data_IF_774600448694
#
_entry.id   IF_774600448694
#
_cell.length_a   1.000
_cell.length_b   1.000
_cell.length_c   1.000
_cell.angle_alpha   90.00
_cell.angle_beta   90.00
_cell.angle_gamma   90.00
#
_symmetry.space_group_name_H-M   'P 1'
#
loop_
_entity.id
_entity.type
_entity.pdbx_description
1 polymer ?
#
# COMPACT_ATOMS: atom_id res chain seq x y z
N UNK A 1 1.21 -22.47 -7.39
CA UNK A 1 1.80 -21.24 -7.37
C UNK A 1 0.28 -20.43 -8.10
N UNK A 2 -0.45 -19.76 -7.14
CA UNK A 2 -1.58 -18.81 -7.49
C UNK A 2 -0.84 -17.56 -8.14
N UNK A 3 -0.23 -17.29 -8.86
CA UNK A 3 0.83 -15.89 -9.68
C UNK A 3 0.32 -15.25 -9.71
N UNK A 4 -1.24 -14.38 -9.73
CA UNK A 4 -1.68 -13.10 -10.10
C UNK A 4 -2.79 -12.68 -8.94
N UNK A 5 -3.12 -13.87 -7.95
CA UNK A 5 -4.08 -13.20 -6.62
C UNK A 5 -3.35 -12.89 -6.18
N UNK A 6 -3.44 -12.01 -5.01
CA UNK A 6 -2.95 -11.22 -4.18
C UNK A 6 -3.01 -11.97 -2.96
N UNK A 7 -1.55 -12.16 -2.06
CA UNK A 7 -1.35 -12.98 -1.03
C UNK A 7 -1.43 -12.16 -0.08
N UNK A 8 -1.96 -12.90 1.05
CA UNK A 8 -2.49 -12.04 2.29
C UNK A 8 -1.70 -12.79 3.46
N UNK A 9 -0.77 -12.10 3.82
CA UNK A 9 -0.54 -12.29 5.54
C UNK A 9 -0.92 -11.63 6.81
N UNK A 10 -1.39 -12.18 7.07
CA UNK A 10 -2.25 -11.70 8.46
C UNK A 10 -1.27 -11.63 9.49
N UNK A 11 -0.95 -10.82 10.53
CA UNK A 11 -0.14 -10.27 11.62
C UNK A 11 1.01 -9.65 11.37
N UNK A 12 1.22 -9.39 9.84
CA UNK A 12 2.51 -8.70 8.87
C UNK A 12 3.09 -8.09 9.93
N UNK A 13 2.52 -6.76 10.48
CA UNK A 13 2.62 -6.21 11.47
C UNK A 13 1.84 -6.39 13.09
N UNK A 14 2.50 -6.17 14.27
CA UNK A 14 1.44 -5.92 15.34
C UNK A 14 0.97 -4.81 15.19
N UNK A 15 -0.57 -4.35 16.31
CA UNK A 15 -0.95 -3.33 16.34
C UNK A 15 -0.54 -2.36 16.76
N UNK A 16 1.07 -2.31 17.60
CA UNK A 16 1.85 -2.01 18.12
C UNK A 16 2.66 -0.93 17.01
N UNK A 17 2.98 -2.10 16.27
CA UNK A 17 4.06 -1.90 14.63
C UNK A 17 2.95 -0.56 14.19
N UNK A 18 1.71 -1.17 14.14
CA UNK A 18 0.49 0.10 13.32
C UNK A 18 0.46 1.18 13.65
N UNK A 19 0.44 0.96 15.69
CA UNK A 19 0.28 2.57 16.16
C UNK A 19 1.11 3.23 15.91
N UNK A 20 2.69 2.71 16.21
CA UNK A 20 4.20 3.63 15.59
C UNK A 20 4.20 4.46 14.73
N UNK A 21 3.60 3.65 13.26
CA UNK A 21 3.97 3.80 11.67
C UNK A 21 2.65 5.15 11.68
N UNK A 22 1.57 4.92 12.29
CA UNK A 22 0.68 6.40 12.32
C UNK A 22 1.52 7.28 13.16
N UNK A 23 1.68 7.04 14.37
CA UNK A 23 2.71 8.25 15.03
C UNK A 23 3.54 8.72 14.18
N UNK A 24 4.35 7.98 13.96
CA UNK A 24 5.63 8.42 12.88
C UNK A 24 5.36 9.75 11.56
N UNK A 25 4.12 9.08 11.26
CA UNK A 25 3.25 9.52 9.83
C UNK A 25 2.68 10.84 10.03
N UNK A 26 1.77 11.17 11.13
CA UNK A 26 1.81 12.38 12.35
C UNK A 26 3.12 12.99 12.67
N UNK A 27 4.23 12.34 13.09
CA UNK A 27 5.05 13.70 13.36
C UNK A 27 5.79 14.22 12.27
N UNK A 28 5.10 15.08 11.83
CA UNK A 28 5.26 16.23 9.73
C UNK A 28 4.07 15.89 9.77
N UNK A 29 4.09 17.20 8.57
CA UNK A 29 3.08 17.21 7.38
C UNK A 29 2.90 16.25 6.35
N UNK A 30 1.44 16.13 6.60
CA UNK A 30 1.17 15.06 5.61
C UNK A 30 0.89 15.85 3.93
N UNK A 31 1.16 15.26 3.17
CA UNK A 31 1.42 15.90 1.48
C UNK A 31 0.13 15.63 1.09
N UNK A 32 -0.76 16.13 0.06
CA UNK A 32 -1.67 15.92 -1.16
C UNK A 32 -1.39 15.17 -1.64
N UNK A 33 -2.23 13.19 -1.55
CA UNK A 33 -2.14 12.44 -2.56
C UNK A 33 -1.55 12.52 -4.43
N UNK A 34 -0.50 12.26 -4.78
CA UNK A 34 -0.42 12.65 -5.96
C UNK A 34 -0.23 11.28 -6.68
N UNK A 35 -0.17 11.61 -7.90
CA UNK A 35 -0.09 10.49 -9.33
C UNK A 35 1.17 10.26 -9.70
N UNK A 36 1.78 8.90 -10.42
CA UNK A 36 3.04 9.02 -10.77
C UNK A 36 2.75 9.90 -11.65
N UNK A 37 4.20 11.18 -11.78
CA UNK A 37 4.66 12.33 -12.41
C UNK A 37 4.57 13.38 -11.52
N UNK A 38 3.67 13.32 -10.07
CA UNK A 38 3.47 14.50 -9.38
C UNK A 38 2.08 15.31 -9.45
N UNK A 39 1.38 14.49 -10.72
CA UNK A 39 0.38 15.66 -10.68
C UNK A 39 -0.75 14.57 -9.56
N UNK A 40 -1.36 15.78 -8.78
CA UNK A 40 -2.54 15.91 -8.10
C UNK A 40 -4.04 16.05 -8.95
N UNK A 41 -4.60 14.48 -8.94
CA UNK A 41 -5.89 14.81 -9.20
C UNK A 41 -7.08 14.25 -7.94
N UNK A 42 -7.77 15.28 -7.80
CA UNK A 42 -8.74 14.89 -6.79
C UNK A 42 -9.89 13.82 -7.10
N UNK A 43 -10.12 13.86 -8.66
CA UNK A 43 -10.91 12.98 -8.71
C UNK A 43 -10.66 11.60 -8.88
N UNK A 44 -9.45 11.19 -9.13
CA UNK A 44 -8.51 9.78 -9.15
C UNK A 44 -8.30 9.42 -7.52
N UNK A 45 -7.48 10.48 -7.05
CA UNK A 45 -6.84 10.00 -5.33
C UNK A 45 -7.30 11.07 -4.74
N UNK A 46 -7.49 11.04 -3.37
CA UNK A 46 -7.90 11.88 -2.49
C UNK A 46 -7.67 10.99 -0.77
N UNK A 47 -6.21 11.12 -0.79
CA UNK A 47 -5.13 10.87 0.69
C UNK A 47 -4.80 11.86 0.98
N UNK A 48 -3.60 11.65 2.31
CA UNK A 48 -3.25 12.59 2.52
C UNK A 48 -1.80 11.54 2.66
N UNK A 49 -0.45 12.17 2.31
CA UNK A 49 0.16 10.83 2.27
C UNK A 49 1.61 11.70 3.62
N UNK A 50 2.41 10.35 4.11
CA UNK A 50 3.72 10.74 4.54
C UNK A 50 4.56 9.55 4.14
N UNK A 51 5.92 10.54 3.50
CA UNK A 51 7.12 9.46 3.09
C UNK A 51 7.79 9.09 4.09
N UNK A 52 7.81 7.91 5.02
CA UNK A 52 8.70 7.50 6.44
C UNK A 52 9.96 7.61 6.45
N UNK A 53 10.86 7.90 5.52
CA UNK A 53 12.51 8.15 5.08
C UNK A 53 12.53 9.66 5.70
N UNK A 54 11.59 9.93 5.45
CA UNK A 54 11.46 11.87 6.18
C UNK A 54 11.44 11.93 7.70
N UNK A 55 10.94 10.45 8.35
CA UNK A 55 10.51 10.73 9.85
C UNK A 55 11.66 10.00 10.16
N UNK A 56 12.20 10.63 11.34
CA UNK A 56 13.10 10.00 12.58
C UNK A 56 12.80 8.82 12.93
N UNK A 57 13.72 7.93 13.06
CA UNK A 57 13.03 6.84 13.66
C UNK A 57 12.48 6.12 12.79
N UNK A 58 11.88 6.02 11.44
CA UNK A 58 11.39 5.04 11.15
C UNK A 58 11.76 4.18 10.40
N UNK A 59 13.37 4.22 10.59
CA UNK A 59 14.06 2.95 9.56
C UNK A 59 13.82 1.46 9.72
N UNK A 60 13.45 1.50 10.86
CA UNK A 60 12.93 -0.17 11.09
C UNK A 60 11.32 -0.95 10.41
N UNK A 61 10.90 0.48 9.59
CA UNK A 61 9.89 0.12 8.87
C UNK A 61 10.60 -1.00 7.62
N UNK A 62 10.99 -0.25 7.37
CA UNK A 62 11.70 -1.15 5.88
C UNK A 62 12.23 -2.37 6.26
N UNK A 63 12.73 -2.55 7.17
CA UNK A 63 13.11 -3.89 7.56
C UNK A 63 12.25 -5.29 7.60
N UNK A 64 10.76 -4.35 8.44
CA UNK A 64 9.54 -5.25 8.62
C UNK A 64 8.83 -5.42 6.73
N UNK A 65 8.87 -4.06 6.36
CA UNK A 65 8.51 -4.55 4.97
C UNK A 65 9.66 -5.38 3.77
N UNK A 66 11.17 -5.49 4.40
CA UNK A 66 11.51 -6.20 2.84
C UNK A 66 10.96 -7.86 3.70
N UNK A 67 10.99 -8.14 5.14
CA UNK A 67 10.59 -8.99 5.20
C UNK A 67 9.48 -9.84 4.83
N UNK A 68 8.48 -8.71 4.99
CA UNK A 68 6.79 -9.20 3.76
C UNK A 68 7.25 -9.42 2.70
N UNK A 69 8.02 -8.49 1.95
CA UNK A 69 8.17 -8.60 0.71
C UNK A 69 8.51 -10.08 0.25
N UNK A 70 10.14 -10.17 1.24
CA UNK A 70 10.82 -11.36 0.73
C UNK A 70 9.37 -13.09 1.49
N UNK A 71 8.87 -13.52 2.11
CA UNK A 71 7.95 -13.57 2.39
C UNK A 71 6.93 -13.96 1.13
N UNK A 72 6.24 -13.07 0.75
CA UNK A 72 5.03 -13.27 -0.16
C UNK A 72 6.09 -13.62 -1.76
N UNK A 73 7.11 -12.78 -2.04
CA UNK A 73 7.52 -13.19 -3.07
C UNK A 73 8.49 -15.05 -2.88
N UNK A 74 8.64 -15.45 -1.94
CA UNK A 74 8.83 -16.77 -1.92
C UNK A 74 7.97 -17.78 -1.84
N UNK A 75 6.61 -17.28 -1.37
CA UNK A 75 5.31 -18.25 -0.61
C UNK A 75 4.90 -18.40 -2.34
N UNK A 76 4.62 -17.28 -3.04
CA UNK A 76 3.55 -17.06 -4.01
C UNK A 76 3.97 -16.55 -5.13
N UNK A 77 5.10 -15.75 -5.30
CA UNK A 77 5.24 -14.74 -6.89
C UNK A 77 6.48 -14.92 -7.64
N UNK A 78 7.61 -15.57 -7.05
CA UNK A 78 8.88 -15.63 -7.52
C UNK A 78 9.48 -14.74 -8.28
N UNK A 79 9.40 -13.53 -8.33
CA UNK A 79 9.70 -12.51 -9.34
C UNK A 79 11.45 -12.61 -8.51
N UNK A 80 12.13 -12.00 -9.78
CA UNK A 80 13.43 -10.97 -9.41
C UNK A 80 13.53 -10.04 -8.98
N UNK A 81 13.56 -9.79 -7.49
CA UNK A 81 13.24 -8.50 -7.17
C UNK A 81 15.02 -8.21 -6.70
N UNK A 82 15.12 -7.35 -6.92
CA UNK A 82 16.26 -6.60 -6.79
C UNK A 82 16.35 -5.70 -5.56
N UNK A 83 15.75 -4.71 -5.51
CA UNK A 83 15.64 -3.54 -4.15
C UNK A 83 14.02 -2.98 -4.06
N UNK A 84 13.94 -2.04 -2.70
CA UNK A 84 12.89 -1.54 -2.55
C UNK A 84 13.57 0.28 -2.89
N UNK A 85 13.70 0.27 -3.72
CA UNK A 85 14.29 1.60 -4.18
C UNK A 85 13.21 3.43 -3.82
N UNK A 86 12.31 3.00 -3.35
CA UNK A 86 10.71 4.11 -2.97
C UNK A 86 11.11 3.57 -1.67
N UNK A 87 10.31 4.89 -1.12
CA UNK A 87 10.14 4.70 0.46
C UNK A 87 8.82 4.27 1.07
N UNK A 88 8.81 3.73 2.00
CA UNK A 88 7.09 4.09 2.35
C UNK A 88 6.80 4.71 2.66
N UNK A 89 5.15 4.59 2.18
CA UNK A 89 4.25 5.51 2.06
C UNK A 89 3.27 4.63 3.16
N UNK A 90 2.89 6.20 3.95
CA UNK A 90 1.70 6.05 4.99
C UNK A 90 0.52 6.71 4.36
N UNK A 91 -0.65 6.18 3.87
CA UNK A 91 -1.59 7.28 3.64
C UNK A 91 -2.76 7.00 4.47
N UNK A 92 -3.38 8.23 4.78
CA UNK A 92 -4.57 8.26 5.56
C UNK A 92 -5.35 8.99 4.41
N UNK A 93 -6.82 8.48 4.64
CA UNK A 93 -8.30 8.88 3.99
C UNK A 93 -9.30 9.05 4.90
N UNK A 94 -9.92 10.14 4.82
CA UNK A 94 -10.81 10.89 5.61
C UNK A 94 -12.34 10.71 5.18
N UNK A 95 -13.11 10.13 6.15
CA UNK A 95 -14.25 10.41 5.85
C UNK A 95 -15.24 11.55 4.69
N UNK A 96 -14.31 12.76 5.87
CA UNK A 96 -14.80 13.92 5.23
C UNK A 96 -14.64 14.23 4.01
N UNK A 97 -12.72 14.15 3.49
CA UNK A 97 -13.06 14.45 2.22
C UNK A 97 -13.75 13.32 1.39
N UNK A 98 -14.11 12.27 1.77
CA UNK A 98 -14.40 10.80 0.78
C UNK A 98 -13.01 10.43 0.31
N UNK A 99 -12.23 10.23 1.19
CA UNK A 99 -10.69 9.74 0.68
C UNK A 99 -10.76 8.10 -0.11
N UNK A 100 -10.29 8.52 -1.19
CA UNK A 100 -10.37 7.08 -1.94
C UNK A 100 -9.17 7.35 -3.11
N UNK A 101 -8.64 6.14 -3.72
CA UNK A 101 -7.88 5.84 -4.92
C UNK A 101 -8.79 5.48 -6.37
N UNK A 102 -9.23 5.56 -7.08
CA UNK A 102 -9.97 5.44 -8.28
C UNK A 102 -8.89 3.93 -8.97
N UNK A 103 -9.81 3.03 -9.55
CA UNK A 103 -8.98 1.69 -10.47
C UNK A 103 -7.44 2.24 -10.79
N UNK A 104 -6.39 1.53 -10.36
CA UNK A 104 -5.29 2.66 -11.41
C UNK A 104 -4.53 0.82 -10.97
N UNK A 105 -3.00 1.28 -11.68
CA UNK A 105 -2.06 0.13 -11.75
C UNK A 105 -1.04 1.13 -10.96
N UNK A 106 0.22 0.13 -10.22
CA UNK A 106 1.22 0.64 -9.94
C UNK A 106 2.64 0.71 -10.87
N UNK A 107 2.45 -0.21 -11.60
CA UNK A 107 3.42 0.58 -12.56
C UNK A 107 3.46 1.15 -13.50
N UNK A 108 4.77 1.74 -13.53
CA UNK A 108 4.62 2.86 -14.31
C UNK A 108 5.11 2.71 -15.84
N UNK A 109 5.66 3.81 -16.69
CA UNK A 109 5.74 3.71 -17.61
C UNK A 109 6.89 3.89 -17.95
N UNK A 110 7.97 4.49 -16.95
CA UNK A 110 9.10 4.88 -16.86
C UNK A 110 9.80 5.01 -15.60
N UNK A 111 10.96 5.29 -15.28
CA UNK A 111 11.99 5.72 -14.02
C UNK A 111 11.17 4.80 -13.14
N UNK A 112 11.73 4.39 -11.89
CA UNK A 112 11.99 3.44 -11.24
C UNK A 112 10.23 2.79 -10.50
N UNK A 113 9.15 3.78 -11.29
CA UNK A 113 8.17 2.69 -11.34
C UNK A 113 7.62 2.08 -12.59
N UNK A 114 8.69 1.84 -13.13
CA UNK A 114 8.33 0.54 -14.56
C UNK A 114 8.91 -0.61 -13.95
N UNK A 115 10.04 -0.43 -13.10
CA UNK A 115 10.14 -1.77 -12.04
C UNK A 115 9.52 -2.29 -11.39
N UNK A 116 8.62 -1.75 -10.40
CA UNK A 116 7.62 -1.76 -10.09
C UNK A 116 7.04 -3.76 -10.11
N UNK A 117 7.65 -4.80 -9.16
CA UNK A 117 7.16 -6.12 -9.22
C UNK A 117 5.80 -6.32 -8.44
N UNK A 118 5.77 -6.05 -6.65
CA UNK A 118 5.35 -6.32 -6.60
C UNK A 118 4.52 -4.61 -5.22
N UNK A 119 3.54 -4.89 -5.14
CA UNK A 119 2.87 -3.77 -4.52
C UNK A 119 2.78 -4.54 -3.06
N UNK A 120 3.30 -3.99 -2.08
CA UNK A 120 2.21 -4.13 -0.52
C UNK A 120 1.72 -3.33 -0.02
N UNK A 121 0.93 -3.81 0.35
CA UNK A 121 -0.19 -2.79 1.27
C UNK A 121 -0.69 -3.41 2.79
N UNK A 122 -0.17 -2.84 3.72
CA UNK A 122 -0.63 -3.40 5.17
C UNK A 122 -1.61 -2.15 5.63
N UNK A 123 -2.76 -2.68 6.14
CA UNK A 123 -3.98 -2.64 6.78
C UNK A 123 -3.26 -1.59 8.16
N UNK A 124 -2.95 -0.50 8.30
CA UNK A 124 -3.02 -0.11 9.99
C UNK A 124 -4.23 0.35 10.55
N UNK A 125 -5.57 0.63 10.21
CA UNK A 125 -6.34 1.01 11.17
C UNK A 125 -7.17 -0.43 11.78
N UNK A 126 -7.79 0.30 12.84
CA UNK A 126 -8.56 -0.56 13.54
C UNK A 126 -9.90 -0.69 12.84
N UNK A 127 -10.26 -2.40 12.07
CA UNK A 127 -11.71 -1.93 11.05
C UNK A 127 -13.12 -1.43 11.49
N UNK A 128 -12.65 -1.64 12.67
CA UNK A 128 -14.46 -0.95 13.52
C UNK A 128 -14.04 0.71 13.72
N UNK A 129 -12.93 0.83 13.30
CA UNK A 129 -12.94 2.81 13.14
C UNK A 129 -13.17 3.51 12.30
N UNK A 130 -13.40 2.44 10.60
CA UNK A 130 -13.98 3.62 9.79
C UNK A 130 -14.82 2.72 8.95
N UNK A 131 -15.89 2.99 8.06
CA UNK A 131 -16.53 2.52 7.02
C UNK A 131 -16.08 2.53 5.70
N UNK A 132 -16.26 1.99 4.79
CA UNK A 132 -15.78 2.27 3.38
C UNK A 132 -14.54 2.04 3.20
N UNK A 133 -13.30 2.64 2.51
CA UNK A 133 -11.75 2.38 2.53
C UNK A 133 -12.07 1.35 2.04
N UNK A 134 -12.66 0.17 1.28
CA UNK A 134 -11.86 -1.13 1.37
C UNK A 134 -10.76 -0.89 0.00
N UNK A 135 -9.44 -2.04 0.36
CA UNK A 135 -8.78 -2.16 -0.83
C UNK A 135 -9.36 -3.34 -1.58
N UNK A 136 -9.60 -2.74 -3.23
CA UNK A 136 -10.16 -3.80 -3.90
C UNK A 136 -9.19 -3.89 -5.00
N UNK A 137 -9.10 -5.22 -5.10
CA UNK A 137 -8.37 -5.81 -6.49
C UNK A 137 -9.10 -6.39 -7.55
N UNK A 138 -8.92 -6.28 -8.53
CA UNK A 138 -9.48 -6.73 -10.05
C UNK A 138 -8.80 -7.60 -10.92
N UNK A 139 -8.59 -9.19 -10.81
CA UNK A 139 -7.71 -9.86 -11.44
C UNK A 139 -8.51 -11.20 -11.88
N UNK A 140 -10.24 -11.09 -11.54
CA UNK A 140 -11.12 -12.19 -11.99
C UNK A 140 -12.25 -11.41 -12.88
N UNK A 141 -13.31 -11.94 -12.88
CA UNK A 141 -14.98 -11.21 -13.48
C UNK A 141 -15.02 -10.01 -12.98
N UNK A 142 -15.06 -10.08 -11.16
CA UNK A 142 -15.57 -9.38 -10.56
C UNK A 142 -13.97 -8.67 -9.62
N UNK A 143 -14.59 -7.50 -8.79
CA UNK A 143 -13.88 -7.30 -8.11
C UNK A 143 -13.68 -7.85 -6.92
N UNK A 144 -12.52 -7.27 -6.11
CA UNK A 144 -12.65 -8.76 -4.61
C UNK A 144 -11.95 -7.66 -3.69
N UNK A 145 -12.52 -7.68 -2.51
CA UNK A 145 -12.21 -6.79 -1.36
C UNK A 145 -11.16 -7.66 -0.74
N UNK A 146 -10.04 -6.64 -0.15
CA UNK A 146 -8.72 -7.56 0.48
C UNK A 146 -9.56 -7.56 2.44
N UNK A 147 -9.14 -8.67 3.16
CA UNK A 147 -8.95 -8.36 4.27
C UNK A 147 -8.78 -7.18 4.84
N UNK A 148 -9.51 -6.56 5.93
CA UNK A 148 -9.22 -5.46 6.71
C UNK A 148 -8.92 -5.17 8.05
N UNK A 149 -8.25 -6.33 8.83
CA UNK A 149 -7.76 -6.87 9.82
C UNK A 149 -6.27 -6.44 10.14
N UNK A 150 -6.49 -5.32 10.70
CA UNK A 150 -5.19 -4.69 10.88
C UNK A 150 -4.51 -5.26 11.55
N UNK A 151 -3.06 -5.21 10.93
CA UNK A 151 -1.54 -5.40 10.35
C UNK A 151 -1.08 -6.57 9.99
N UNK A 152 -2.69 -6.55 8.91
CA UNK A 152 -2.54 -7.83 7.86
C UNK A 152 -1.88 -7.13 6.45
N UNK A 153 -1.20 -7.49 5.40
CA UNK A 153 -0.23 -7.21 4.27
C UNK A 153 -0.95 -8.46 2.97
N UNK A 154 -1.18 -7.18 2.43
CA UNK A 154 -1.80 -7.77 1.07
C UNK A 154 -0.61 -7.59 -0.09
N UNK A 155 -0.43 -8.08 -0.57
CA UNK A 155 0.55 -8.54 -1.92
C UNK A 155 0.01 -8.77 -3.15
N UNK A 156 0.26 -8.14 -4.18
CA UNK A 156 0.02 -8.37 -5.29
C UNK A 156 0.94 -7.91 -6.05
N UNK A 157 0.94 -8.65 -7.75
CA UNK A 157 2.23 -7.57 -8.52
C UNK A 157 1.40 -6.31 -8.59
N UNK A 158 2.34 -5.33 -9.03
CA UNK A 158 2.18 -4.04 -9.03
C UNK A 158 1.24 -3.50 -10.34
N UNK A 159 1.33 -4.88 -11.37
CA UNK A 159 0.38 -4.79 -12.74
C UNK A 159 -0.95 -4.58 -12.75
N UNK A 160 -1.53 -5.02 -11.04
CA UNK A 160 -3.12 -5.76 -11.03
C UNK A 160 -3.57 -4.32 -10.79
N UNK A 161 -5.06 -4.39 -11.39
CA UNK A 161 -6.14 -3.56 -11.20
C UNK A 161 -6.32 -3.33 -9.71
N UNK A 162 -6.23 -2.15 -8.83
CA UNK A 162 -6.99 -1.86 -7.65
C UNK A 162 -7.31 -0.47 -7.17
N UNK A 163 -7.87 -0.57 -6.00
CA UNK A 163 -8.56 0.64 -5.75
C UNK A 163 -8.84 0.77 -4.80
N UNK A 164 -9.13 1.60 -3.69
CA UNK A 164 -9.78 2.09 -2.70
C UNK A 164 -10.87 3.11 -2.40
N UNK A 165 -11.81 2.35 -2.18
CA UNK A 165 -13.48 2.79 -2.18
C UNK A 165 -13.16 3.92 -1.36
N UNK A 166 -14.74 5.19 -1.30
CA UNK A 166 -14.24 6.12 -0.39
C UNK A 166 -14.65 5.75 0.83
N UNK A 167 -13.68 6.04 1.68
CA UNK A 167 -14.19 6.09 3.28
C UNK A 167 -15.30 7.33 3.89
N UNK A 168 -16.40 6.83 4.40
CA UNK A 168 -17.73 7.11 4.78
C UNK A 168 -17.87 7.80 6.32
N UNK A 169 -16.99 6.91 7.16
CA UNK A 169 -17.02 6.94 8.45
C UNK A 169 -15.14 7.23 8.61
N UNK A 170 -15.23 8.13 9.83
CA UNK A 170 -13.78 7.47 10.33
C UNK A 170 -13.03 8.19 9.33
N UNK A 171 -11.58 7.21 9.72
CA UNK A 171 -10.73 7.27 8.83
C UNK A 171 -9.69 6.36 8.89
N UNK A 172 -9.27 6.00 7.71
CA UNK A 172 -8.47 4.59 7.05
C UNK A 172 -7.01 5.24 6.89
N UNK A 173 -5.81 4.29 7.23
CA UNK A 173 -4.79 4.46 7.38
C UNK A 173 -4.33 3.14 6.38
N UNK A 174 -3.27 3.25 5.93
CA UNK A 174 -2.67 1.96 5.16
C UNK A 174 -0.95 2.28 5.19
N UNK A 175 -0.33 1.54 5.40
CA UNK A 175 1.31 1.31 4.40
C UNK A 175 1.58 0.75 3.49
N UNK A 176 2.11 1.78 2.65
CA UNK A 176 2.73 0.81 1.02
C UNK A 176 4.00 0.94 0.68
N UNK A 177 4.48 -0.16 0.46
CA UNK A 177 5.86 0.14 -0.12
C UNK A 177 5.52 -0.84 -1.70
N UNK A 178 6.93 -0.59 -2.49
CA UNK A 178 6.97 -1.12 -3.70
C UNK A 178 8.59 -1.72 -3.72
N UNK A 179 7.85 -3.33 -4.31
CA UNK A 179 9.34 -4.25 -4.81
C UNK A 179 9.86 -3.68 -6.08
N UNK A 180 11.73 -4.07 -6.38
CA UNK A 180 11.55 -3.42 -7.62
C UNK A 180 12.64 -4.95 -8.46
N UNK A 181 12.28 -4.93 -9.47
CA UNK A 181 13.17 -5.99 -10.21
C UNK A 181 13.11 -5.59 -11.82
N UNK A 182 14.15 -6.41 -12.32
CA UNK A 182 14.64 -6.36 -13.88
C UNK A 182 13.26 -6.38 -15.00
N UNK A 183 12.42 -5.56 -16.13
CA UNK A 183 11.85 -6.24 -16.84
C UNK A 183 10.94 -7.22 -16.75
N UNK A 184 11.80 -8.31 -17.13
CA UNK A 184 11.45 -9.65 -17.71
C UNK A 184 12.54 -10.50 -16.25
N UNK A 185 11.26 -11.56 -16.01
CA UNK A 185 11.44 -11.97 -15.02
C UNK A 185 10.41 -11.93 -13.45
#
# INVERSE_FOLDING_TARGET
MSGLAPHVIAGALTAADCGRIIALALDGPLSAGGLVGGVANEGIRRAELAWLDEREGAAWVGDRLAAIVAQANREAFGFDIDDLAESPQAARYGAGPRGHFHWHSDIGRSGVAARRKLTVVVQLSDPAGYDGGLLETWGGAEPEAAPRTRGTAIVFPSFLLHRVTPVTRGERWSLTIWAHGPAFR
#
